data_IF_180479923651
#
_entry.id   IF_180479923651
#
_cell.length_a   1.000
_cell.length_b   1.000
_cell.length_c   1.000
_cell.angle_alpha   90.00
_cell.angle_beta   90.00
_cell.angle_gamma   90.00
#
_symmetry.space_group_name_H-M   'P 1'
#
loop_
_entity.id
_entity.type
_entity.pdbx_description
1 polymer ?
#
# COMPACT_ATOMS: atom_id res chain seq x y z
N UNK A 1 -56.78 -56.65 -6.25
CA UNK A 1 -57.11 -55.20 -5.19
C UNK A 1 -55.84 -54.65 -4.69
N UNK A 2 -54.44 -53.71 -4.97
CA UNK A 2 -54.52 -52.44 -5.62
C UNK A 2 -53.51 -52.29 -6.11
N UNK A 3 -53.21 -51.19 -6.94
CA UNK A 3 -52.67 -50.37 -7.80
C UNK A 3 -51.76 -48.98 -6.99
N UNK A 4 -50.13 -49.02 -6.90
CA UNK A 4 -49.54 -47.95 -6.91
C UNK A 4 -48.25 -48.27 -7.29
N UNK A 5 -47.94 -47.48 -8.64
CA UNK A 5 -46.14 -47.44 -8.69
C UNK A 5 -45.96 -45.71 -8.63
N UNK A 6 -44.68 -45.95 -9.00
CA UNK A 6 -44.36 -44.27 -8.65
C UNK A 6 -42.84 -44.33 -8.93
N UNK A 7 -42.66 -44.17 -10.82
CA UNK A 7 -41.61 -43.46 -11.58
C UNK A 7 -41.40 -42.27 -11.25
N UNK A 8 -40.16 -41.60 -10.47
CA UNK A 8 -39.62 -40.37 -10.87
C UNK A 8 -38.17 -40.12 -10.87
N UNK A 9 -37.34 -40.61 -12.24
CA UNK A 9 -37.31 -39.07 -12.60
C UNK A 9 -35.15 -38.56 -12.98
N UNK A 10 -34.75 -39.20 -14.03
CA UNK A 10 -32.98 -38.82 -13.97
C UNK A 10 -33.24 -37.32 -15.03
N UNK A 11 -33.20 -36.28 -13.95
CA UNK A 11 -33.16 -34.54 -14.32
C UNK A 11 -32.31 -34.04 -13.83
N UNK A 12 -31.49 -34.43 -12.86
CA UNK A 12 -30.14 -33.56 -12.25
C UNK A 12 -28.85 -33.07 -13.03
N UNK A 13 -28.61 -34.34 -13.78
CA UNK A 13 -27.36 -34.31 -14.57
C UNK A 13 -26.85 -33.45 -15.84
N UNK A 14 -27.78 -33.14 -16.85
CA UNK A 14 -27.41 -32.93 -17.90
C UNK A 14 -27.87 -31.79 -17.78
N UNK A 15 -28.55 -30.52 -16.68
CA UNK A 15 -28.74 -29.28 -16.42
C UNK A 15 -26.66 -28.91 -16.27
N UNK A 16 -25.87 -29.89 -15.54
CA UNK A 16 -24.64 -29.23 -15.21
C UNK A 16 -24.15 -29.40 -15.95
N UNK A 17 -24.45 -30.39 -17.44
CA UNK A 17 -22.97 -30.50 -18.55
C UNK A 17 -23.49 -29.23 -19.53
N UNK A 18 -24.56 -29.01 -19.66
CA UNK A 18 -24.96 -27.61 -20.71
C UNK A 18 -24.60 -26.10 -20.01
N UNK A 19 -24.38 -26.11 -18.85
CA UNK A 19 -23.81 -25.20 -18.08
C UNK A 19 -21.94 -24.99 -18.15
N UNK A 20 -21.63 -26.02 -18.10
CA UNK A 20 -20.12 -26.49 -18.36
C UNK A 20 -19.58 -26.09 -20.03
N UNK A 21 -20.43 -26.78 -21.33
CA UNK A 21 -20.41 -26.20 -22.61
C UNK A 21 -20.71 -24.16 -22.77
N UNK A 22 -21.51 -23.95 -22.41
CA UNK A 22 -21.83 -22.43 -22.02
C UNK A 22 -20.61 -21.51 -21.63
N UNK A 23 -19.85 -22.09 -20.71
CA UNK A 23 -18.88 -21.21 -20.40
C UNK A 23 -17.92 -21.64 -21.03
N UNK A 24 -17.55 -22.69 -21.65
CA UNK A 24 -16.27 -22.76 -22.38
C UNK A 24 -16.44 -22.50 -23.86
N UNK A 25 -17.55 -22.32 -24.40
CA UNK A 25 -17.78 -21.69 -25.44
C UNK A 25 -17.80 -19.87 -25.73
N UNK A 26 -17.79 -19.36 -24.24
CA UNK A 26 -17.45 -18.06 -24.07
C UNK A 26 -16.60 -17.85 -23.54
N UNK A 27 -15.91 -18.35 -22.99
CA UNK A 27 -14.09 -18.37 -23.32
C UNK A 27 -12.87 -18.66 -24.11
N UNK A 28 -13.66 -19.51 -24.83
CA UNK A 28 -12.88 -20.04 -26.62
C UNK A 28 -13.13 -19.02 -27.16
N UNK A 29 -14.11 -18.00 -27.55
CA UNK A 29 -14.75 -16.65 -28.24
C UNK A 29 -14.21 -15.49 -28.15
N UNK A 30 -13.68 -15.63 -26.73
CA UNK A 30 -12.65 -14.45 -26.21
C UNK A 30 -11.33 -14.59 -26.61
N UNK A 31 -11.31 -15.76 -26.96
CA UNK A 31 -9.66 -15.95 -27.40
C UNK A 31 -9.24 -16.10 -29.07
N UNK A 32 -10.66 -16.02 -30.25
CA UNK A 32 -10.55 -15.43 -31.24
C UNK A 32 -10.87 -13.92 -31.61
N UNK A 33 -11.30 -13.45 -30.78
CA UNK A 33 -11.82 -12.01 -30.94
C UNK A 33 -10.99 -10.99 -31.15
N UNK A 34 -10.71 -10.37 -32.32
CA UNK A 34 -9.54 -9.41 -32.99
C UNK A 34 -9.38 -8.71 -31.71
N UNK A 35 -7.81 -8.64 -31.17
CA UNK A 35 -7.59 -7.57 -30.09
C UNK A 35 -8.20 -5.97 -30.51
N UNK A 36 -8.63 -5.86 -29.56
CA UNK A 36 -8.91 -4.11 -29.49
C UNK A 36 -7.60 -3.17 -30.52
N UNK A 37 -7.45 -2.55 -30.99
CA UNK A 37 -6.33 -2.25 -31.33
C UNK A 37 -5.94 -1.13 -30.47
N UNK A 38 -4.46 -0.71 -30.39
CA UNK A 38 -3.90 -0.28 -28.77
C UNK A 38 -4.69 1.05 -28.75
N UNK A 39 -5.60 1.55 -27.79
CA UNK A 39 -6.58 2.46 -27.41
C UNK A 39 -5.84 3.34 -27.34
N UNK A 40 -5.99 4.76 -28.13
CA UNK A 40 -5.26 5.85 -28.09
C UNK A 40 -5.19 6.48 -27.13
N UNK A 41 -3.89 6.74 -26.61
CA UNK A 41 -3.41 7.99 -25.30
C UNK A 41 -4.51 8.65 -24.83
N UNK A 42 -5.30 8.18 -23.63
CA UNK A 42 -6.24 8.80 -22.77
C UNK A 42 -5.26 9.92 -21.99
N UNK A 43 -5.28 11.31 -22.86
CA UNK A 43 -4.64 12.91 -21.60
C UNK A 43 -5.25 12.81 -20.56
N UNK A 44 -4.41 12.60 -19.56
CA UNK A 44 -4.61 13.00 -17.66
C UNK A 44 -3.64 12.17 -17.39
N UNK A 45 -2.85 12.69 -16.40
CA UNK A 45 -1.47 12.36 -15.45
C UNK A 45 -2.13 11.50 -14.40
N UNK A 46 -1.99 10.20 -14.41
CA UNK A 46 -2.51 9.31 -13.10
C UNK A 46 -2.69 10.50 -11.84
N UNK A 47 -3.57 10.43 -11.19
CA UNK A 47 -4.48 11.21 -9.77
C UNK A 47 -3.15 10.24 -8.41
N UNK A 48 -1.96 10.29 -8.97
CA UNK A 48 -1.14 9.63 -8.08
C UNK A 48 -1.35 10.86 -6.50
N UNK A 49 -0.76 9.84 -5.33
CA UNK A 49 -0.76 10.48 -3.66
C UNK A 49 0.59 10.78 -3.45
N UNK A 50 1.25 9.84 -3.63
CA UNK A 50 2.68 10.13 -3.01
C UNK A 50 3.33 10.67 -4.23
N UNK A 51 3.64 9.71 -5.40
CA UNK A 51 4.33 10.58 -6.49
C UNK A 51 4.27 11.32 -7.27
N UNK A 52 4.98 12.13 -7.91
CA UNK A 52 4.95 13.40 -8.42
C UNK A 52 4.28 12.91 -10.12
N UNK A 53 3.31 13.60 -10.31
CA UNK A 53 2.70 13.41 -11.60
C UNK A 53 3.17 13.72 -12.58
N UNK A 54 3.70 14.79 -12.56
CA UNK A 54 4.90 15.24 -13.46
C UNK A 54 6.32 14.57 -14.04
N UNK A 55 6.84 14.07 -12.61
CA UNK A 55 7.69 13.26 -12.70
C UNK A 55 7.29 11.96 -12.75
N UNK A 56 6.36 11.32 -12.68
CA UNK A 56 6.33 10.04 -13.83
C UNK A 56 5.62 10.30 -15.23
N UNK A 57 5.26 11.28 -15.22
CA UNK A 57 4.71 12.09 -16.95
C UNK A 57 6.24 11.71 -17.71
N UNK A 58 7.49 12.14 -17.10
CA UNK A 58 8.94 12.77 -17.61
C UNK A 58 9.69 11.29 -17.71
N UNK A 59 9.61 10.56 -16.60
CA UNK A 59 10.19 9.71 -16.60
C UNK A 59 9.73 8.09 -17.72
N UNK A 60 8.04 8.47 -18.05
CA UNK A 60 7.66 7.47 -18.85
C UNK A 60 7.89 7.90 -20.19
N UNK A 61 7.97 9.34 -20.25
CA UNK A 61 8.43 9.61 -21.98
C UNK A 61 10.17 9.27 -21.98
N UNK A 62 11.09 9.69 -21.12
CA UNK A 62 12.20 9.46 -21.07
C UNK A 62 12.49 7.93 -21.70
N UNK A 63 11.83 7.08 -20.43
CA UNK A 63 11.74 5.81 -21.02
C UNK A 63 11.34 5.30 -22.34
N UNK A 64 10.22 5.76 -22.80
CA UNK A 64 9.61 5.45 -24.52
C UNK A 64 10.70 5.98 -25.22
N UNK A 65 11.51 7.12 -25.07
CA UNK A 65 12.62 7.43 -25.73
C UNK A 65 13.68 6.93 -25.53
N UNK A 66 14.00 5.77 -24.75
CA UNK A 66 14.87 4.58 -24.33
C UNK A 66 16.23 5.78 -24.25
N UNK A 67 16.18 6.79 -23.17
CA UNK A 67 17.27 7.77 -22.56
C UNK A 67 17.89 6.49 -21.32
N UNK A 68 19.27 6.49 -21.85
CA UNK A 68 20.32 5.55 -21.83
C UNK A 68 20.62 5.71 -20.15
N UNK A 69 20.29 6.16 -18.99
CA UNK A 69 20.32 6.75 -18.04
C UNK A 69 19.32 6.12 -17.42
N UNK A 70 18.28 5.72 -17.78
CA UNK A 70 17.31 5.34 -17.28
C UNK A 70 16.82 3.60 -17.55
N UNK A 71 17.41 3.50 -18.95
CA UNK A 71 17.59 2.15 -19.20
C UNK A 71 17.87 1.04 -17.71
N UNK A 72 19.04 0.90 -17.67
CA UNK A 72 19.69 -0.14 -16.14
C UNK A 72 18.29 0.24 -15.14
N UNK A 73 17.47 1.01 -15.00
CA UNK A 73 16.86 0.85 -13.82
C UNK A 73 15.67 0.52 -14.21
N UNK A 74 14.51 0.60 -15.18
CA UNK A 74 13.83 0.33 -16.28
C UNK A 74 13.87 -1.52 -16.00
N UNK A 75 15.25 -1.77 -16.58
CA UNK A 75 15.59 -3.12 -16.24
C UNK A 75 15.69 -3.95 -14.98
N UNK A 76 15.88 -3.10 -14.02
CA UNK A 76 15.51 -3.89 -12.99
C UNK A 76 13.98 -3.75 -12.31
N UNK A 77 13.35 -3.22 -12.37
CA UNK A 77 12.05 -2.58 -12.09
C UNK A 77 11.40 -3.75 -12.50
N UNK A 78 11.60 -4.06 -14.10
CA UNK A 78 10.91 -5.40 -14.81
C UNK A 78 11.36 -6.27 -14.27
N UNK A 79 12.33 -6.80 -13.92
CA UNK A 79 13.22 -8.08 -12.89
C UNK A 79 12.28 -8.45 -11.80
N UNK A 80 11.75 -7.09 -10.87
CA UNK A 80 11.16 -6.98 -9.92
C UNK A 80 9.45 -7.22 -9.99
N UNK A 81 9.19 -7.21 -11.34
CA UNK A 81 7.66 -7.00 -11.34
C UNK A 81 7.58 -8.48 -12.25
N UNK A 82 8.58 -8.57 -12.79
CA UNK A 82 8.83 -10.45 -13.19
C UNK A 82 8.81 -11.61 -12.01
N UNK A 83 9.79 -10.96 -10.63
CA UNK A 83 9.68 -11.99 -9.64
C UNK A 83 8.24 -11.79 -8.79
N UNK A 84 7.50 -10.63 -8.85
CA UNK A 84 5.70 -10.43 -8.50
C UNK A 84 4.99 -10.77 -8.78
N UNK A 85 5.15 -11.04 -10.07
CA UNK A 85 4.20 -11.87 -11.40
C UNK A 85 4.59 -13.74 -10.70
N UNK A 86 5.66 -13.97 -10.44
CA UNK A 86 5.99 -15.49 -9.95
C UNK A 86 5.53 -15.62 -8.57
N UNK A 87 5.33 -14.63 -7.70
CA UNK A 87 5.52 -14.54 -6.56
C UNK A 87 3.76 -14.67 -5.99
N UNK A 88 3.24 -15.74 -4.95
CA UNK A 88 1.74 -16.32 -4.35
C UNK A 88 1.34 -14.78 -4.29
N UNK A 89 -0.05 -14.53 -4.35
CA UNK A 89 -0.46 -13.91 -4.21
C UNK A 89 -0.78 -13.70 -2.56
N UNK A 90 -0.55 -12.90 -2.08
CA UNK A 90 -0.59 -12.56 -0.39
C UNK A 90 -2.05 -11.85 0.01
N UNK A 91 -2.82 -12.84 1.06
CA UNK A 91 -3.84 -12.22 1.59
C UNK A 91 -3.78 -12.96 3.34
N UNK A 92 -4.86 -12.48 3.99
CA UNK A 92 -4.79 -12.19 5.52
C UNK A 92 -5.30 -13.76 5.77
N UNK A 93 -5.74 -14.02 5.15
CA UNK A 93 -6.67 -15.84 5.39
C UNK A 93 -5.69 -16.63 5.14
N UNK A 94 -4.31 -16.26 4.62
CA UNK A 94 -3.06 -17.60 4.72
C UNK A 94 -2.36 -18.05 5.74
N UNK A 95 -2.64 -17.08 7.03
CA UNK A 95 -1.98 -17.69 8.12
C UNK A 95 -2.91 -19.04 8.55
N UNK A 96 -1.84 -19.98 9.02
CA UNK A 96 -2.82 -21.02 9.85
C UNK A 96 -3.96 -21.13 10.50
N UNK A 97 -4.02 -20.22 11.23
CA UNK A 97 -5.14 -19.84 12.25
C UNK A 97 -5.85 -18.45 12.33
N UNK A 98 -6.78 -18.11 12.90
CA UNK A 98 -7.36 -17.03 13.49
C UNK A 98 -6.43 -16.28 14.56
N UNK A 99 -6.47 -14.71 14.49
CA UNK A 99 -6.06 -14.10 16.20
C UNK A 99 -7.58 -14.69 16.90
N UNK A 100 -6.76 -15.16 18.49
CA UNK A 100 -7.72 -15.68 19.23
C UNK A 100 -9.17 -14.48 19.54
N UNK A 101 -10.43 -14.94 19.80
CA UNK A 101 -11.14 -14.87 19.44
C UNK A 101 -12.07 -14.14 18.01
N UNK A 102 -11.32 -14.15 17.16
CA UNK A 102 -11.50 -13.35 15.66
C UNK A 102 -11.29 -14.74 14.71
N UNK A 103 -11.51 -13.92 13.50
CA UNK A 103 -11.29 -14.74 12.16
C UNK A 103 -10.79 -14.72 11.69
N UNK A 104 -10.50 -15.25 10.38
CA UNK A 104 -9.16 -15.73 8.79
C UNK A 104 -8.78 -14.28 8.76
N UNK A 105 -10.30 -13.76 8.36
CA UNK A 105 -10.15 -12.27 7.76
C UNK A 105 -9.63 -11.06 8.47
N UNK A 106 -9.56 -11.52 9.95
CA UNK A 106 -8.83 -10.47 10.90
C UNK A 106 -7.39 -10.22 10.65
N UNK A 107 -6.47 -9.29 10.23
CA UNK A 107 -5.28 -8.72 10.04
C UNK A 107 -5.04 -9.15 11.81
N UNK A 108 -3.54 -10.32 12.11
CA UNK A 108 -3.25 -10.42 13.06
C UNK A 108 -1.48 -10.37 12.83
N UNK A 109 -0.95 -9.50 13.73
CA UNK A 109 0.75 -9.23 14.30
C UNK A 109 0.80 -9.29 15.51
N UNK A 110 2.01 -9.87 16.12
CA UNK A 110 2.72 -9.31 16.83
C UNK A 110 3.43 -8.09 17.18
N UNK A 111 3.43 -7.40 18.11
CA UNK A 111 4.28 -6.40 18.64
C UNK A 111 5.80 -6.99 18.29
N UNK A 112 6.74 -5.86 17.73
CA UNK A 112 7.86 -6.31 17.15
C UNK A 112 8.94 -6.45 18.51
N UNK A 113 8.52 -6.18 19.70
CA UNK A 113 9.31 -6.26 20.85
C UNK A 113 8.80 -7.57 21.75
N UNK A 114 7.60 -8.45 20.80
CA UNK A 114 6.88 -9.57 21.56
C UNK A 114 8.11 -10.81 21.94
N UNK A 115 7.25 -11.48 23.22
CA UNK A 115 8.14 -12.25 23.59
C UNK A 115 9.47 -13.24 22.98
N UNK A 116 10.99 -13.27 23.40
CA UNK A 116 11.81 -13.94 22.79
C UNK A 116 11.64 -15.00 21.52
N UNK A 117 10.93 -16.08 22.48
CA UNK A 117 10.30 -17.58 21.63
C UNK A 117 9.73 -17.05 20.33
N UNK A 118 8.98 -16.02 20.01
CA UNK A 118 8.24 -15.43 19.00
C UNK A 118 8.91 -14.96 18.03
N UNK A 119 8.82 -15.41 16.74
CA UNK A 119 8.76 -14.95 15.70
C UNK A 119 7.99 -13.46 15.06
N UNK A 120 8.15 -12.52 15.44
CA UNK A 120 6.98 -11.54 14.99
C UNK A 120 7.23 -11.08 13.71
N UNK A 121 7.84 -12.24 12.49
CA UNK A 121 8.02 -11.78 10.92
C UNK A 121 7.76 -13.30 10.69
N UNK A 122 7.01 -14.35 11.52
CA UNK A 122 6.89 -15.57 10.73
C UNK A 122 5.52 -15.25 10.22
N UNK A 123 5.49 -16.17 9.02
CA UNK A 123 4.42 -16.75 7.98
C UNK A 123 3.03 -16.93 8.75
N UNK A 124 3.38 -17.09 10.14
CA UNK A 124 1.73 -17.45 11.05
C UNK A 124 1.15 -16.09 11.42
N UNK A 125 1.90 -14.74 10.73
CA UNK A 125 1.43 -13.60 11.04
C UNK A 125 0.89 -12.92 9.72
N UNK A 126 -0.02 -11.98 9.49
CA UNK A 126 -0.10 -11.31 8.95
C UNK A 126 0.88 -9.69 8.29
N UNK A 127 1.55 -9.27 8.91
CA UNK A 127 3.02 -8.57 8.82
C UNK A 127 3.18 -8.75 7.81
N UNK A 128 4.04 -9.43 7.19
CA UNK A 128 4.89 -9.84 5.86
C UNK A 128 3.99 -9.78 4.89
N UNK A 129 2.47 -10.23 5.28
CA UNK A 129 1.55 -10.52 3.94
C UNK A 129 1.41 -9.37 3.36
N UNK A 130 1.22 -8.42 4.07
CA UNK A 130 0.49 -6.97 4.29
C UNK A 130 1.69 -5.81 3.42
N UNK A 131 2.89 -6.38 3.95
CA UNK A 131 3.55 -6.00 3.30
C UNK A 131 3.97 -6.13 1.54
N UNK A 132 4.26 -7.80 1.56
CA UNK A 132 4.67 -8.06 0.26
C UNK A 132 3.18 -7.52 -0.65
N UNK A 133 2.34 -7.92 0.05
CA UNK A 133 1.17 -7.29 -1.51
C UNK A 133 1.09 -6.17 -1.63
N UNK A 134 1.43 -5.45 -1.14
CA UNK A 134 1.56 -3.65 -0.86
C UNK A 134 2.42 -3.66 -1.98
N UNK A 135 4.05 -3.68 -1.36
CA UNK A 135 5.05 -3.72 -2.39
C UNK A 135 4.89 -4.03 -3.65
N UNK A 136 4.69 -5.61 -4.30
CA UNK A 136 4.33 -6.54 -5.22
C UNK A 136 3.16 -5.39 -6.20
N UNK A 137 2.04 -4.97 -5.56
CA UNK A 137 1.04 -4.45 -5.98
C UNK A 137 2.22 -2.68 -6.98
N UNK A 138 2.26 -2.38 -5.92
CA UNK A 138 3.23 -1.20 -6.22
C UNK A 138 3.94 -1.21 -7.54
N UNK A 139 4.94 -2.03 -7.26
CA UNK A 139 6.03 -2.67 -8.42
C UNK A 139 5.44 -2.96 -9.60
N UNK A 140 4.48 -3.74 -9.49
CA UNK A 140 3.66 -3.82 -10.84
C UNK A 140 2.54 -2.68 -11.48
N UNK A 141 2.28 -2.08 -10.51
CA UNK A 141 1.66 -1.13 -11.13
C UNK A 141 2.73 0.13 -12.15
N UNK A 142 4.15 0.23 -11.27
CA UNK A 142 4.98 0.68 -11.61
C UNK A 142 5.60 0.42 -12.58
N UNK A 143 5.34 -0.93 -13.08
CA UNK A 143 5.94 -1.67 -14.45
C UNK A 143 4.75 -1.28 -15.47
N UNK A 144 3.76 -1.63 -14.91
CA UNK A 144 2.55 -1.02 -16.20
C UNK A 144 2.68 -0.22 -16.74
N UNK A 145 2.79 1.25 -15.52
CA UNK A 145 2.97 2.57 -16.14
C UNK A 145 4.09 2.70 -17.31
N UNK A 146 5.41 2.41 -17.13
CA UNK A 146 6.45 2.63 -17.72
C UNK A 146 6.69 1.87 -18.48
N UNK A 147 6.02 0.15 -18.66
CA UNK A 147 6.38 -0.18 -19.92
C UNK A 147 4.77 -0.65 -21.02
N UNK A 148 3.37 -0.42 -20.57
CA UNK A 148 2.15 -0.69 -21.02
C UNK A 148 1.82 -1.93 -21.06
N UNK A 149 2.55 -2.68 -20.04
CA UNK A 149 2.69 -4.32 -19.74
C UNK A 149 1.27 -5.25 -19.24
N UNK A 150 0.25 -5.03 -20.00
CA UNK A 150 -1.05 -5.87 -19.20
C UNK A 150 -1.50 -6.69 -18.30
N UNK A 151 -0.45 -7.28 -18.62
CA UNK A 151 0.15 -8.21 -17.45
C UNK A 151 0.16 -8.10 -16.03
N UNK A 152 1.14 -7.09 -16.19
CA UNK A 152 1.39 -6.77 -14.99
C UNK A 152 0.46 -5.56 -14.60
N UNK A 153 -0.43 -4.92 -14.91
CA UNK A 153 -1.77 -4.46 -14.45
C UNK A 153 -2.74 -5.44 -14.25
N UNK A 154 -2.85 -6.52 -14.92
CA UNK A 154 -4.00 -7.37 -14.50
C UNK A 154 -3.44 -8.18 -12.79
N UNK A 155 -2.40 -8.84 -12.80
CA UNK A 155 -1.90 -8.85 -11.99
C UNK A 155 -1.76 -8.30 -10.78
N UNK A 156 -1.12 -6.87 -10.64
CA UNK A 156 -1.65 -5.46 -9.82
C UNK A 156 -2.91 -5.70 -9.00
N UNK A 157 -3.50 -5.38 -10.04
CA UNK A 157 -5.31 -5.75 -10.00
C UNK A 157 -5.85 -6.66 -8.82
N UNK A 158 -5.72 -7.37 -9.11
CA UNK A 158 -5.66 -8.99 -8.58
C UNK A 158 -5.37 -9.24 -7.10
N UNK A 159 -3.59 -8.73 -7.20
CA UNK A 159 -3.02 -8.71 -5.70
C UNK A 159 -4.26 -7.70 -5.16
N UNK A 160 -4.87 -6.13 -5.14
CA UNK A 160 -5.32 -5.46 -4.48
C UNK A 160 -6.87 -5.87 -4.73
N UNK A 161 -7.38 -6.76 -5.45
CA UNK A 161 -8.61 -7.20 -5.34
C UNK A 161 -8.91 -8.36 -4.01
N UNK A 162 -7.81 -9.59 -4.30
CA UNK A 162 -7.87 -10.25 -3.04
C UNK A 162 -7.86 -9.64 -1.77
N UNK A 163 -6.96 -8.84 -1.63
CA UNK A 163 -6.82 -8.58 0.02
C UNK A 163 -7.97 -7.27 -0.06
N UNK A 164 -8.50 -6.44 -0.85
CA UNK A 164 -9.68 -5.75 -0.22
C UNK A 164 -10.81 -6.09 -0.52
N UNK A 165 -11.33 -6.69 -1.25
CA UNK A 165 -12.60 -7.23 -1.96
C UNK A 165 -12.99 -8.59 -2.03
N UNK A 166 -11.98 -9.44 -2.59
CA UNK A 166 -12.85 -10.91 -2.97
C UNK A 166 -12.90 -11.67 -1.78
N UNK A 167 -14.10 -12.05 -1.30
CA UNK A 167 -15.10 -12.59 -0.29
C UNK A 167 -14.22 -13.45 0.54
N UNK A 168 -13.46 -14.64 0.03
CA UNK A 168 -12.74 -15.17 0.40
C UNK A 168 -11.16 -15.03 1.17
N UNK A 169 -11.09 -14.30 0.46
CA UNK A 169 -9.81 -13.89 0.97
C UNK A 169 -9.14 -12.19 1.36
N UNK A 170 -10.65 -11.55 1.15
CA UNK A 170 -10.17 -10.08 2.22
C UNK A 170 -9.41 -9.74 3.41
N UNK A 171 -8.72 -8.81 4.08
CA UNK A 171 -8.59 -8.19 5.15
C UNK A 171 -10.24 -7.60 5.13
N UNK A 172 -10.50 -7.56 6.42
CA UNK A 172 -11.30 -6.88 7.35
C UNK A 172 -10.51 -5.64 7.18
N UNK A 173 -11.59 -4.42 6.58
CA UNK A 173 -10.69 -3.20 7.31
C UNK A 173 -10.96 -2.71 8.76
N UNK A 174 -9.97 -3.25 9.49
CA UNK A 174 -9.69 -2.92 10.92
C UNK A 174 -8.04 -3.56 11.35
N UNK A 175 -7.52 -3.02 12.06
CA UNK A 175 -6.14 -3.90 12.23
C UNK A 175 -6.19 -4.17 14.41
N UNK A 176 -7.85 -4.31 14.75
CA UNK A 176 -7.91 -4.84 15.92
C UNK A 176 -7.17 -5.79 16.55
N UNK A 177 -6.34 -6.74 15.63
CA UNK A 177 -5.06 -7.58 16.47
C UNK A 177 -3.78 -7.38 15.87
N UNK A 178 -3.47 -5.70 15.43
CA UNK A 178 -2.52 -5.79 15.42
C UNK A 178 -1.22 -6.03 16.49
N UNK A 179 -0.08 -5.96 16.49
CA UNK A 179 0.48 -5.70 17.33
C UNK A 179 0.57 -6.45 18.93
N UNK A 180 -0.17 -7.31 18.37
CA UNK A 180 -0.87 -8.51 19.67
C UNK A 180 1.00 -8.43 20.51
N UNK A 181 0.88 -8.93 22.20
CA UNK A 181 1.64 -9.27 22.70
C UNK A 181 1.46 -10.73 23.37
N UNK A 182 2.31 -11.96 23.10
CA UNK A 182 1.47 -13.45 23.63
C UNK A 182 1.61 -13.06 25.09
N UNK A 183 1.89 -11.98 26.10
CA UNK A 183 1.73 -11.96 27.65
C UNK A 183 -0.20 -11.33 27.69
N UNK A 184 -0.17 -10.52 26.02
CA UNK A 184 -1.90 -9.86 26.51
C UNK A 184 -2.98 -10.98 25.64
N UNK A 185 -2.19 -12.03 25.24
CA UNK A 185 -3.51 -13.01 24.53
C UNK A 185 -4.02 -13.66 26.19
N UNK A 186 -4.89 -12.81 26.46
CA UNK A 186 -5.62 -12.93 27.42
C UNK A 186 -7.39 -12.47 27.57
N UNK A 187 -7.85 -13.56 26.09
CA UNK A 187 -9.29 -12.76 26.29
C UNK A 187 -9.34 -12.27 25.11
N UNK A 188 -10.27 -11.20 25.01
CA UNK A 188 -11.18 -10.73 23.30
C UNK A 188 -10.34 -9.20 23.02
N UNK A 189 -9.26 -8.87 23.95
CA UNK A 189 -8.66 -7.70 23.34
C UNK A 189 -7.29 -7.95 23.11
N UNK A 190 -6.43 -8.41 22.14
CA UNK A 190 -5.59 -8.61 21.95
C UNK A 190 -4.54 -7.83 20.79
N UNK A 191 -4.78 -6.93 20.51
CA UNK A 191 -3.94 -6.10 19.57
C UNK A 191 -3.57 -4.85 20.15
N UNK A 192 -2.46 -4.09 19.77
CA UNK A 192 -2.50 -2.59 20.25
C UNK A 192 -2.91 -1.07 19.31
N UNK A 193 -2.84 0.06 19.99
CA UNK A 193 -3.41 0.98 19.10
C UNK A 193 -2.09 1.21 18.46
N UNK A 194 -0.94 0.39 19.27
CA UNK A 194 0.86 0.69 17.94
C UNK A 194 0.56 0.24 16.73
N UNK A 195 -0.22 -0.61 16.71
CA UNK A 195 0.06 -1.91 15.57
C UNK A 195 -1.11 -1.11 14.14
N UNK A 196 -1.52 0.39 14.53
CA UNK A 196 -1.94 1.22 12.97
C UNK A 196 -1.13 1.62 12.37
N UNK A 197 0.49 1.28 13.32
CA UNK A 197 1.63 1.64 12.10
C UNK A 197 1.69 0.87 11.50
N UNK A 198 1.52 -0.24 11.13
CA UNK A 198 1.20 -1.29 10.12
C UNK A 198 0.49 -1.20 8.82
N UNK A 199 -0.35 -0.50 9.04
CA UNK A 199 -1.11 0.01 7.41
C UNK A 199 -0.55 1.25 7.14
N UNK A 200 0.57 1.67 7.29
CA UNK A 200 1.75 2.44 6.42
C UNK A 200 1.62 1.67 5.38
N UNK A 201 1.93 0.78 5.53
CA UNK A 201 2.16 -0.07 4.33
C UNK A 201 1.04 -0.51 3.26
N UNK A 202 -0.12 0.14 3.14
CA UNK A 202 -0.88 0.65 2.55
C UNK A 202 -1.42 1.52 1.60
N UNK A 203 -0.19 2.81 2.09
CA UNK A 203 0.15 3.88 1.21
C UNK A 203 0.53 3.65 0.23
N UNK A 204 1.17 2.26 -0.10
CA UNK A 204 1.88 2.18 -1.39
C UNK A 204 0.85 0.93 -1.99
N UNK A 205 -0.47 0.68 -1.44
CA UNK A 205 -2.10 -0.13 -2.43
C UNK A 205 -2.44 1.03 -2.78
N UNK A 206 -2.43 2.18 -2.17
CA UNK A 206 -3.08 3.28 -2.75
C UNK A 206 -2.70 3.46 -4.33
N UNK A 207 -1.51 4.11 -3.94
CA UNK A 207 -0.51 4.71 -5.02
C UNK A 207 -0.56 3.67 -6.12
N UNK A 208 -0.39 2.25 -6.01
CA UNK A 208 -0.79 1.14 -6.92
C UNK A 208 -2.31 1.13 -7.40
N UNK A 209 -2.62 1.38 -6.86
CA UNK A 209 -4.30 1.32 -7.12
C UNK A 209 -4.56 2.79 -8.48
N UNK A 210 -4.03 4.21 -7.84
CA UNK A 210 -3.97 5.28 -8.74
C UNK A 210 -3.28 4.82 -10.25
N UNK A 211 -2.19 4.06 -9.88
CA UNK A 211 -1.42 4.18 -10.95
C UNK A 211 -2.18 2.87 -11.81
N UNK A 212 -2.45 2.31 -11.66
CA UNK A 212 -3.45 1.45 -12.33
C UNK A 212 -4.86 1.56 -13.19
N UNK A 213 -5.02 2.59 -12.26
CA UNK A 213 -6.45 3.17 -12.50
C UNK A 213 -7.03 3.76 -14.27
N UNK A 214 -5.98 4.26 -15.12
CA UNK A 214 -5.96 3.84 -16.37
C UNK A 214 -5.47 2.24 -17.10
N UNK A 215 -5.56 1.49 -16.41
CA UNK A 215 -5.28 0.14 -17.35
C UNK A 215 -6.12 -0.57 -17.40
N UNK A 216 -6.57 -1.34 -18.54
CA UNK A 216 -7.42 -2.38 -19.06
C UNK A 216 -8.27 -3.31 -17.60
N UNK A 217 -7.57 -3.69 -16.85
CA UNK A 217 -7.69 -4.28 -16.10
C UNK A 217 -8.28 -3.91 -14.70
N UNK A 218 -8.45 -2.05 -14.46
CA UNK A 218 -8.97 -1.85 -13.62
C UNK A 218 -10.19 -1.05 -14.22
N UNK A 219 -11.52 -2.09 -13.92
CA UNK A 219 -12.74 -1.03 -14.15
C UNK A 219 -13.09 -0.55 -12.94
N UNK A 220 -14.47 0.32 -13.18
CA UNK A 220 -15.05 1.05 -12.53
C UNK A 220 -15.44 0.32 -11.60
N UNK A 221 -16.34 -0.86 -11.37
CA UNK A 221 -16.13 -1.94 -10.55
C UNK A 221 -15.40 -2.15 -9.35
N UNK A 222 -13.83 -2.86 -9.78
CA UNK A 222 -12.78 -2.44 -9.22
C UNK A 222 -12.60 -1.86 -8.04
N UNK A 223 -12.82 -0.44 -9.26
CA UNK A 223 -12.40 1.19 -8.68
C UNK A 223 -12.91 1.30 -7.21
N UNK A 224 -14.60 0.97 -7.61
CA UNK A 224 -15.88 1.26 -6.71
C UNK A 224 -15.27 0.27 -5.03
N UNK A 225 -15.27 -1.04 -5.13
CA UNK A 225 -15.07 -1.87 -4.47
C UNK A 225 -13.58 -1.59 -3.39
N UNK A 226 -12.79 -0.98 -4.17
CA UNK A 226 -11.05 -1.05 -3.40
C UNK A 226 -11.31 -0.01 -2.51
N UNK A 227 -11.86 1.25 -3.38
CA UNK A 227 -12.08 2.52 -2.56
C UNK A 227 -13.02 2.41 -1.54
N UNK A 228 -14.01 1.53 -1.70
CA UNK A 228 -15.06 1.14 -0.67
C UNK A 228 -14.68 0.17 0.86
N UNK A 229 -13.29 -0.19 0.41
CA UNK A 229 -12.95 -0.84 1.68
C UNK A 229 -11.96 0.20 2.21
N UNK A 230 -11.18 0.98 1.08
CA UNK A 230 -10.37 2.08 2.08
C UNK A 230 -11.09 3.48 2.83
N UNK A 231 -12.34 3.69 2.31
CA UNK A 231 -13.17 4.07 2.99
C UNK A 231 -13.83 3.66 4.46
N UNK A 232 -14.41 2.20 4.22
CA UNK A 232 -14.46 1.70 5.38
C UNK A 232 -13.32 1.75 6.56
N UNK A 233 -12.12 1.24 6.61
CA UNK A 233 -10.79 1.28 7.01
C UNK A 233 -10.52 2.66 7.39
N UNK A 234 -10.89 3.97 6.67
CA UNK A 234 -11.01 5.56 7.22
C UNK A 234 -11.48 5.58 8.36
N UNK A 235 -12.82 5.22 8.14
CA UNK A 235 -14.10 5.38 9.34
C UNK A 235 -13.42 4.64 10.51
N UNK A 236 -12.69 3.34 10.08
CA UNK A 236 -12.49 2.38 11.39
C UNK A 236 -11.17 3.35 12.40
N UNK A 237 -10.51 3.65 11.23
CA UNK A 237 -8.91 4.34 12.18
C UNK A 237 -9.14 5.79 12.49
N UNK A 238 -10.35 6.33 12.00
CA UNK A 238 -10.88 7.55 12.60
C UNK A 238 -11.53 7.65 13.98
N UNK A 239 -12.55 6.36 13.82
CA UNK A 239 -13.43 5.75 14.90
C UNK A 239 -13.36 4.79 15.81
N UNK A 240 -12.11 4.13 15.71
CA UNK A 240 -12.00 3.23 17.00
C UNK A 240 -11.26 3.88 17.69
N UNK A 241 -11.03 3.49 18.78
CA UNK A 241 -10.38 3.39 19.96
C UNK A 241 -8.83 3.73 19.77
N UNK A 242 -8.37 2.14 19.34
CA UNK A 242 -7.28 2.65 18.69
C UNK A 242 -6.45 3.68 17.93
N UNK A 243 -7.98 4.03 16.99
CA UNK A 243 -7.76 5.25 15.85
C UNK A 243 -7.40 6.17 17.01
N UNK A 244 -8.01 6.47 17.84
CA UNK A 244 -8.12 8.09 18.42
C UNK A 244 -6.94 7.86 19.48
N UNK A 245 -6.62 6.96 20.24
CA UNK A 245 -5.01 6.20 21.41
C UNK A 245 -3.85 6.97 20.20
N UNK A 246 -4.06 6.40 18.66
CA UNK A 246 -2.77 6.76 18.08
C UNK A 246 -3.21 8.38 17.29
N UNK A 247 -4.04 9.12 17.39
CA UNK A 247 -4.27 10.21 16.92
C UNK A 247 -3.54 11.16 18.38
N UNK A 248 -4.05 10.83 19.64
CA UNK A 248 -3.44 11.60 20.67
C UNK A 248 -1.88 11.35 20.77
N UNK A 249 -1.00 10.35 20.52
CA UNK A 249 0.41 9.98 20.13
C UNK A 249 1.57 11.44 19.85
N UNK A 250 2.10 11.83 20.60
CA UNK A 250 2.67 13.23 20.06
C UNK A 250 4.14 13.18 19.36
N UNK A 251 3.94 11.71 19.23
CA UNK A 251 5.27 11.45 18.56
C UNK A 251 5.02 10.94 16.89
N UNK A 252 6.00 10.06 16.52
CA UNK A 252 6.09 9.20 15.11
C UNK A 252 4.70 8.17 15.24
N UNK A 253 3.98 7.66 16.06
CA UNK A 253 2.83 7.03 15.66
C UNK A 253 1.48 7.75 15.22
N UNK A 254 1.37 9.32 15.54
CA UNK A 254 0.75 9.98 15.47
C UNK A 254 0.64 10.86 14.30
N UNK A 255 1.94 10.75 13.95
CA UNK A 255 2.72 11.44 12.63
C UNK A 255 2.42 10.31 11.54
N UNK A 256 2.84 9.14 11.78
CA UNK A 256 2.11 8.01 10.62
C UNK A 256 0.81 7.98 10.86
N UNK A 257 -0.22 7.94 11.55
CA UNK A 257 -1.52 7.99 11.32
C UNK A 257 -2.38 9.20 10.70
N UNK A 258 -1.74 10.08 10.75
CA UNK A 258 -1.85 11.21 9.84
C UNK A 258 -1.60 11.40 8.27
N UNK A 259 -0.72 10.88 8.07
CA UNK A 259 0.07 10.95 7.06
C UNK A 259 -1.00 9.30 6.44
N UNK A 260 -1.51 7.88 6.52
CA UNK A 260 -2.58 7.42 6.43
C UNK A 260 -3.44 7.98 5.96
N UNK A 261 -4.06 8.83 7.32
CA UNK A 261 -5.57 9.21 7.01
C UNK A 261 -5.64 10.30 5.89
N UNK A 262 -4.49 11.20 5.98
CA UNK A 262 -4.19 12.28 4.61
C UNK A 262 -4.21 10.99 3.16
N UNK A 263 -3.56 10.17 3.22
CA UNK A 263 -3.46 9.30 1.68
C UNK A 263 -4.72 8.40 1.45
N UNK A 264 -4.99 8.23 2.34
CA UNK A 264 -6.71 7.09 2.33
C UNK A 264 -7.83 8.67 2.13
N UNK A 265 -7.82 9.07 2.47
CA UNK A 265 -8.68 10.30 2.38
C UNK A 265 -8.43 10.60 0.88
N UNK A 266 -7.76 10.80 0.71
CA UNK A 266 -7.29 11.65 -1.20
C UNK A 266 -8.00 10.65 -2.11
N UNK A 267 -7.45 8.85 -1.38
CA UNK A 267 -8.12 8.09 -2.38
C UNK A 267 -9.40 7.69 -2.31
N UNK A 268 -10.24 7.81 -1.27
CA UNK A 268 -11.50 7.86 -1.34
C UNK A 268 -12.14 8.95 -1.95
N UNK A 269 -11.60 10.27 -2.17
CA UNK A 269 -11.78 11.32 -2.83
C UNK A 269 -12.72 12.54 -1.32
N UNK A 270 -12.21 12.64 -0.26
CA UNK A 270 -12.81 13.23 0.79
C UNK A 270 -10.91 14.37 0.75
N UNK A 271 -10.67 15.11 -0.35
CA UNK A 271 -9.82 16.09 0.14
C UNK A 271 -9.66 17.02 1.05
N UNK A 272 -11.21 17.48 1.44
CA UNK A 272 -11.44 18.18 2.76
C UNK A 272 -10.48 17.44 3.85
N UNK A 273 -10.66 16.33 4.63
CA UNK A 273 -10.41 15.52 5.60
C UNK A 273 -8.59 15.69 4.98
N UNK A 274 -8.13 15.41 3.92
CA UNK A 274 -6.62 15.55 3.44
C UNK A 274 -6.16 16.65 3.54
N UNK A 275 -6.22 17.98 3.67
CA UNK A 275 -6.36 19.31 3.80
C UNK A 275 -6.54 18.95 5.50
N UNK A 276 -7.15 19.12 6.16
CA UNK A 276 -7.40 19.45 7.54
C UNK A 276 -6.60 18.67 8.12
N UNK A 277 -6.31 17.21 7.75
CA UNK A 277 -4.87 16.50 8.91
C UNK A 277 -3.89 16.73 8.27
N UNK A 278 -3.40 17.39 7.25
CA UNK A 278 -2.14 17.43 6.59
C UNK A 278 -2.11 19.12 7.05
N UNK A 279 -2.39 19.89 7.17
CA UNK A 279 -2.80 21.25 8.40
C UNK A 279 -2.45 20.79 9.68
N UNK A 280 -3.29 20.35 10.45
CA UNK A 280 -3.06 19.84 11.77
C UNK A 280 -1.58 18.84 11.89
N UNK A 281 -1.03 18.44 10.97
CA UNK A 281 -0.07 17.70 11.06
C UNK A 281 1.18 18.65 11.45
N UNK A 282 0.80 19.81 10.79
CA UNK A 282 2.48 20.59 10.79
C UNK A 282 2.50 21.60 12.26
N UNK A 283 1.98 21.40 13.44
CA UNK A 283 1.49 21.49 14.86
C UNK A 283 2.69 20.71 15.69
N UNK A 284 2.10 18.88 14.99
CA UNK A 284 3.20 17.68 15.66
C UNK A 284 4.31 17.78 15.18
N UNK A 285 4.63 18.08 13.89
CA UNK A 285 5.84 18.30 13.22
C UNK A 285 6.83 19.24 13.68
N UNK A 286 6.10 20.21 14.59
CA UNK A 286 6.90 21.32 14.89
C UNK A 286 7.00 21.07 16.27
N UNK A 287 6.33 20.12 16.91
CA UNK A 287 6.35 19.55 18.33
C UNK A 287 7.71 18.51 18.52
N UNK A 288 7.85 18.05 17.16
CA UNK A 288 8.98 17.29 17.29
C UNK A 288 10.23 17.59 16.98
N UNK A 289 10.48 19.04 15.73
CA UNK A 289 11.39 19.84 15.49
C UNK A 289 12.18 20.87 16.60
N UNK A 290 11.28 21.08 17.70
CA UNK A 290 11.86 21.83 18.61
C UNK A 290 13.58 22.13 19.04
N UNK A 291 13.71 23.37 18.84
CA UNK A 291 15.51 23.55 18.78
C UNK A 291 16.01 22.90 20.05
N UNK A 292 17.11 22.29 20.75
CA UNK A 292 17.17 21.25 21.31
C UNK A 292 16.95 19.92 21.69
N UNK A 293 16.21 19.52 21.06
CA UNK A 293 15.40 17.96 21.07
C UNK A 293 16.67 17.54 19.88
N UNK A 294 16.60 16.18 19.79
CA UNK A 294 17.47 15.61 18.98
C UNK A 294 16.12 15.08 17.26
N UNK A 295 17.20 15.47 16.68
CA UNK A 295 16.56 15.29 15.06
C UNK A 295 15.55 14.01 15.34
N UNK A 296 14.17 14.28 14.10
CA UNK A 296 13.54 13.09 13.89
C UNK A 296 14.29 11.90 13.25
N UNK A 297 13.96 10.67 13.52
CA UNK A 297 15.04 9.49 12.86
C UNK A 297 14.02 9.37 11.75
N UNK A 298 14.73 8.78 10.64
CA UNK A 298 14.17 8.59 8.55
C UNK A 298 13.14 8.36 9.16
N UNK A 299 12.62 7.06 10.12
CA UNK A 299 11.14 7.22 9.94
C UNK A 299 9.85 7.69 9.95
N UNK A 300 10.34 8.76 11.14
CA UNK A 300 9.21 9.76 11.18
C UNK A 300 9.73 10.84 10.00
N UNK A 301 10.48 11.35 9.56
CA UNK A 301 11.13 12.11 8.32
C UNK A 301 10.31 11.62 7.00
N UNK A 302 10.56 10.08 6.84
CA UNK A 302 9.35 9.47 5.88
C UNK A 302 7.83 10.01 6.47
N UNK A 303 7.39 9.89 7.45
CA UNK A 303 6.18 10.55 7.43
C UNK A 303 5.77 11.58 7.45
N UNK A 304 6.90 12.59 7.58
CA UNK A 304 6.90 13.90 7.53
C UNK A 304 6.48 14.19 5.70
N UNK A 305 7.72 13.83 4.71
CA UNK A 305 7.66 13.91 3.18
C UNK A 305 6.35 13.28 2.62
N UNK A 306 5.75 11.83 3.29
CA UNK A 306 4.52 11.42 2.58
C UNK A 306 3.62 12.52 2.75
N UNK A 307 3.31 13.35 3.98
CA UNK A 307 2.47 14.20 4.51
C UNK A 307 2.68 15.89 3.51
N UNK A 308 4.12 16.01 3.10
CA UNK A 308 4.60 16.91 1.92
C UNK A 308 3.94 16.76 0.78
N UNK A 309 3.77 15.21 0.36
CA UNK A 309 3.38 15.56 -1.11
C UNK A 309 1.75 15.03 -0.85
N UNK A 310 1.44 14.50 0.16
CA UNK A 310 0.34 14.12 -0.24
C UNK A 310 -0.95 15.79 0.12
N UNK A 311 0.01 16.51 1.02
CA UNK A 311 -0.63 18.13 1.08
C UNK A 311 -0.63 18.62 -0.33
N UNK A 312 0.74 18.85 -1.09
CA UNK A 312 0.54 19.17 -2.22
C UNK A 312 -0.63 18.99 -3.28
N UNK A 313 -0.80 17.80 -3.16
CA UNK A 313 -2.32 17.06 -3.94
C UNK A 313 -3.70 17.70 -2.91
N UNK A 314 -3.87 17.81 -2.25
CA UNK A 314 -4.77 18.48 -1.28
C UNK A 314 -4.83 20.12 -1.77
N UNK A 315 -3.86 20.61 -2.04
CA UNK A 315 -3.82 22.07 -2.21
C UNK A 315 -3.09 22.76 -1.33
N UNK A 316 -2.46 22.05 -0.23
CA UNK A 316 -1.30 22.37 0.92
C UNK A 316 0.01 22.54 1.44
N UNK A 317 0.66 23.36 0.57
CA UNK A 317 2.31 22.94 0.56
C UNK A 317 2.58 23.41 1.86
N UNK A 318 2.98 21.95 2.44
CA UNK A 318 4.05 22.26 3.24
C UNK A 318 5.49 21.62 2.85
N UNK A 319 6.10 21.51 1.76
CA UNK A 319 7.43 21.10 1.82
C UNK A 319 8.30 22.34 1.93
N UNK A 320 7.88 23.69 2.15
CA UNK A 320 8.96 24.61 2.98
C UNK A 320 8.57 24.98 4.17
N UNK A 321 8.00 23.92 4.65
CA UNK A 321 8.08 24.40 6.60
C UNK A 321 8.99 24.08 6.99
N UNK A 322 9.70 24.84 8.03
CA UNK A 322 10.62 24.82 8.90
C UNK A 322 10.78 23.43 9.63
N UNK A 323 9.74 23.22 10.09
CA UNK A 323 9.94 21.63 11.03
C UNK A 323 10.31 20.44 9.83
N UNK A 324 9.99 20.51 8.49
CA UNK A 324 10.67 19.52 7.35
C UNK A 324 11.77 20.00 7.19
N UNK A 325 12.19 21.42 7.00
CA UNK A 325 13.81 22.04 6.99
C UNK A 325 14.65 21.04 7.96
N UNK A 326 14.43 21.80 9.26
CA UNK A 326 14.73 20.98 10.09
C UNK A 326 14.90 19.46 10.58
N UNK A 327 14.14 18.60 10.20
CA UNK A 327 14.23 17.21 9.92
C UNK A 327 14.91 16.57 9.14
N UNK A 328 14.95 17.76 8.05
CA UNK A 328 15.98 16.85 6.67
C UNK A 328 17.57 17.14 6.87
N UNK A 329 17.56 18.28 7.95
CA UNK A 329 18.97 18.91 8.79
C UNK A 329 19.14 17.94 9.51
N UNK A 330 18.85 17.05 9.86
CA UNK A 330 19.59 16.39 11.08
C UNK A 330 19.03 14.60 11.00
N UNK A 331 18.90 14.53 9.91
CA UNK A 331 18.13 12.89 9.72
C UNK A 331 19.10 11.71 10.25
N UNK A 332 18.43 11.25 11.30
CA UNK A 332 19.33 10.17 12.02
C UNK A 332 18.93 8.96 11.67
N UNK A 333 20.20 7.92 11.62
CA UNK A 333 19.75 6.38 11.63
C UNK A 333 18.35 6.01 11.16
N UNK A 334 17.97 4.80 10.49
CA UNK A 334 16.63 4.88 10.35
C UNK A 334 16.02 4.40 11.40
N UNK A 335 15.41 5.10 12.68
CA UNK A 335 14.43 3.95 13.95
C UNK A 335 13.54 4.01 14.11
N UNK A 336 12.66 2.68 14.16
CA UNK A 336 11.48 2.67 14.07
C UNK A 336 10.59 3.66 15.05
N UNK A 337 9.12 3.61 15.78
CA UNK A 337 8.57 4.10 16.29
C UNK A 337 8.79 3.39 18.00
N UNK A 338 8.98 2.25 17.82
CA UNK A 338 9.33 1.20 18.79
C UNK A 338 11.45 1.35 18.71
N UNK A 339 10.99 1.16 20.23
CA UNK A 339 12.93 0.86 20.46
C UNK A 339 13.42 -0.50 19.70
N UNK A 340 12.35 -1.37 19.08
CA UNK A 340 12.72 -2.85 18.75
C UNK A 340 12.43 -2.30 17.07
N UNK A 341 13.40 -3.11 16.34
CA UNK A 341 13.40 -3.22 14.85
C UNK A 341 12.54 -3.51 14.81
N UNK A 342 11.31 -2.88 13.20
CA UNK A 342 10.58 -3.47 12.87
C UNK A 342 11.26 -4.75 12.04
N UNK A 343 11.28 -6.09 11.89
CA UNK A 343 11.73 -7.18 11.48
C UNK A 343 11.49 -7.11 9.89
N UNK A 344 10.00 -6.57 9.78
CA UNK A 344 9.72 -6.50 8.48
C UNK A 344 10.20 -5.26 7.48
N UNK A 345 10.86 -4.70 7.64
CA UNK A 345 11.72 -3.23 7.51
C UNK A 345 13.38 -3.81 6.79
N UNK A 346 13.58 -5.04 7.66
CA UNK A 346 14.89 -5.79 7.37
C UNK A 346 14.57 -6.93 5.87
N UNK A 347 13.49 -7.32 5.95
CA UNK A 347 12.89 -8.19 5.13
C UNK A 347 12.34 -7.35 3.76
N UNK A 348 11.79 -6.73 3.84
CA UNK A 348 11.47 -5.41 2.67
C UNK A 348 11.55 -4.50 3.29
N UNK A 349 12.78 -3.47 3.18
CA UNK A 349 13.28 -2.22 3.21
C UNK A 349 12.26 -1.18 2.50
N UNK A 350 11.98 -0.16 3.10
CA UNK A 350 11.45 0.92 2.92
C UNK A 350 12.39 1.85 2.20
N UNK A 351 11.90 2.47 1.12
CA UNK A 351 12.90 3.40 0.52
C UNK A 351 12.20 4.65 0.71
N UNK A 352 13.29 5.21 1.01
CA UNK A 352 13.31 7.24 1.39
C UNK A 352 13.47 8.01 0.11
N UNK A 353 14.35 7.41 -0.91
CA UNK A 353 15.01 7.96 -1.65
C UNK A 353 14.11 8.49 -2.64
N UNK A 354 13.20 7.96 -3.25
CA UNK A 354 12.22 8.79 -3.97
C UNK A 354 11.34 10.11 -3.43
N UNK A 355 11.05 10.32 -2.40
CA UNK A 355 10.59 10.84 -1.00
C UNK A 355 12.07 12.14 -0.97
N UNK A 356 13.10 11.79 -1.29
CA UNK A 356 14.10 12.79 -0.56
C UNK A 356 14.65 13.53 -2.19
N UNK A 357 14.15 12.46 -3.34
CA UNK A 357 14.27 13.13 -4.78
C UNK A 357 12.95 14.17 -4.71
N UNK A 358 11.80 13.67 -4.37
CA UNK A 358 11.30 14.72 -4.79
C UNK A 358 10.75 16.21 -3.55
N UNK A 359 11.36 16.04 -2.34
CA UNK A 359 11.93 17.06 -1.66
C UNK A 359 13.06 17.99 -2.50
N UNK A 360 14.01 17.60 -2.98
CA UNK A 360 14.69 18.19 -3.53
C UNK A 360 14.39 19.00 -4.84
N UNK A 361 13.26 18.39 -5.92
CA UNK A 361 12.37 19.03 -6.54
C UNK A 361 11.55 20.07 -6.37
N UNK A 362 11.16 20.29 -5.27
CA UNK A 362 10.06 21.18 -4.70
C UNK A 362 10.77 22.47 -4.35
N UNK A 363 11.92 21.78 -3.09
CA UNK A 363 12.53 22.76 -2.50
C UNK A 363 13.71 23.73 -3.72
N UNK A 364 13.85 23.08 -4.60
CA UNK A 364 14.90 23.38 -5.52
C UNK A 364 16.34 23.65 -4.69
N UNK A 365 16.63 23.06 -4.24
CA UNK A 365 17.88 23.07 -3.62
C UNK A 365 18.77 22.28 -3.44
N UNK A 366 20.29 22.73 -4.18
CA UNK A 366 21.22 21.54 -4.27
C UNK A 366 21.65 20.85 -2.86
N UNK A 367 21.42 21.25 -1.80
CA UNK A 367 21.33 20.36 -0.80
C UNK A 367 20.91 18.99 -0.64
N UNK A 368 19.77 19.15 -1.35
CA UNK A 368 18.81 17.78 -1.05
C UNK A 368 19.64 16.47 -2.04
N UNK A 369 19.93 16.91 -3.16
CA UNK A 369 21.01 16.53 -3.63
C UNK A 369 22.22 15.89 -3.28
N UNK A 370 22.84 16.51 -2.18
CA UNK A 370 23.89 15.65 -1.71
C UNK A 370 23.27 14.81 -0.68
N UNK A 371 21.99 15.25 0.34
CA UNK A 371 21.11 14.03 1.23
C UNK A 371 21.08 12.30 0.32
N UNK A 372 20.83 12.72 -1.10
CA UNK A 372 20.60 11.67 -1.34
C UNK A 372 21.67 10.89 -1.81
N UNK A 373 23.24 11.96 -1.78
CA UNK A 373 24.42 11.40 -2.26
C UNK A 373 24.83 10.27 -0.58
N UNK A 374 24.28 10.93 0.14
CA UNK A 374 24.62 10.05 1.06
C UNK A 374 23.93 9.43 1.65
N UNK A 375 23.12 8.39 1.26
CA UNK A 375 21.87 7.65 1.50
C UNK A 375 22.52 6.08 1.12
N UNK A 376 22.85 4.96 1.70
CA UNK A 376 23.29 3.59 1.69
C UNK A 376 23.25 3.42 0.12
N UNK A 377 24.19 2.85 -0.36
CA UNK A 377 24.62 2.70 -1.78
C UNK A 377 23.61 1.74 -2.03
N UNK A 378 23.28 0.99 -1.52
CA UNK A 378 21.97 0.11 -2.16
C UNK A 378 20.64 0.79 -2.33
N UNK A 379 20.61 1.89 -1.22
CA UNK A 379 19.47 2.71 -1.66
C UNK A 379 19.37 3.81 -2.22
N UNK A 380 20.76 3.90 -3.03
CA UNK A 380 20.84 4.96 -4.12
C UNK A 380 20.74 4.27 -5.32
N UNK A 381 21.19 2.75 -5.49
CA UNK A 381 20.88 2.01 -6.49
C UNK A 381 19.35 1.89 -6.98
N UNK A 382 18.63 2.51 -5.86
CA UNK A 382 16.94 2.96 -5.79
C UNK A 382 16.71 3.85 -6.70
N UNK A 383 17.89 4.69 -6.55
CA UNK A 383 17.69 6.45 -6.94
C UNK A 383 17.46 6.22 -8.18
N UNK A 384 17.07 5.65 -9.83
CA UNK A 384 16.72 5.26 -10.74
C UNK A 384 15.65 4.43 -10.41
N UNK A 385 15.13 3.35 -9.59
CA UNK A 385 14.15 2.19 -9.14
C UNK A 385 12.47 2.69 -8.86
#
# INVERSE_FOLDING_TARGET
>A
MSVAGRSRAPCARLAGLLRLTAFLAAFLAALLAPWPAPVASLAGEPPTIVFSPEVLARTRAQVLAGDPALMPALSALIRDADAAMAAQAQAVVLKPGPPPGGDLHDFWSLAPDAAQDSDPCADTYDRLRLRRMARDSLTLAQAWHLTGNADYAGKGTALLWAWCCDSLTRARPAMTYAHARPADITGNHIGSHTGIIEARDLIDAVEAACLLADSPAWSRAVDRAVKGWFGEFLRWLRGSEFGRQAAADQGCLGLWRDAQVAAFALFVGDGALARDTVEGSCQRMAAMTISGRPAPSGFALRAMLTLAAVGERAGVNIWGHDSLGRAMEGVRPDSPCSHAPDCADRLVPPDLTPLLLRAAMALQGPRYGELVEELPQDSRARLFH
#
